data_IF_068554746374
#
_entry.id   IF_068554746374
#
_cell.length_a   1.000
_cell.length_b   1.000
_cell.length_c   1.000
_cell.angle_alpha   90.00
_cell.angle_beta   90.00
_cell.angle_gamma   90.00
#
_symmetry.space_group_name_H-M   'P 1'
#
loop_
_entity.id
_entity.type
_entity.pdbx_description
1 polymer ?
#
# COMPACT_ATOMS: atom_id res chain seq x y z
N UNK A 1 67.07 -16.52 -18.46
CA UNK A 1 66.25 -16.04 -17.66
C UNK A 1 64.68 -16.68 -17.72
N UNK A 2 64.50 -16.74 -17.10
CA UNK A 2 62.79 -17.42 -17.28
C UNK A 2 61.88 -16.79 -16.11
N UNK A 3 61.05 -15.84 -17.01
CA UNK A 3 60.31 -14.75 -16.45
C UNK A 3 59.38 -15.31 -15.60
N UNK A 4 59.32 -14.43 -14.28
CA UNK A 4 58.56 -14.87 -13.37
C UNK A 4 56.86 -14.36 -14.05
N UNK A 5 55.90 -15.00 -14.56
CA UNK A 5 54.83 -14.78 -14.52
C UNK A 5 53.87 -14.54 -13.78
N UNK A 6 53.48 -13.62 -13.04
CA UNK A 6 52.43 -13.01 -11.88
C UNK A 6 51.30 -13.24 -11.77
N UNK A 7 51.00 -13.51 -13.23
CA UNK A 7 49.44 -13.67 -13.42
C UNK A 7 48.49 -14.99 -12.74
N UNK A 8 49.85 -16.02 -12.87
CA UNK A 8 49.35 -17.73 -13.05
C UNK A 8 49.69 -18.08 -11.78
N UNK A 9 50.03 -17.22 -10.57
CA UNK A 9 50.70 -17.61 -9.17
C UNK A 9 49.21 -18.58 -8.21
N UNK A 10 49.60 -19.63 -7.46
CA UNK A 10 48.31 -19.91 -6.92
C UNK A 10 47.97 -19.10 -5.42
N UNK A 11 48.38 -17.97 -5.59
CA UNK A 11 47.85 -17.10 -4.66
C UNK A 11 47.45 -15.42 -5.51
N UNK A 12 47.22 -15.50 -6.68
CA UNK A 12 46.31 -15.03 -7.61
C UNK A 12 45.13 -15.14 -7.14
N UNK A 13 44.09 -14.16 -6.81
CA UNK A 13 42.86 -14.35 -6.91
C UNK A 13 42.01 -15.01 -7.91
N UNK A 14 41.66 -15.42 -8.00
CA UNK A 14 40.45 -16.57 -9.11
C UNK A 14 40.14 -15.33 -10.02
N UNK A 15 39.97 -15.57 -11.90
CA UNK A 15 40.12 -14.53 -12.43
C UNK A 15 38.55 -15.46 -12.93
N UNK A 16 37.70 -15.05 -13.36
CA UNK A 16 36.74 -15.42 -13.88
C UNK A 16 37.17 -15.76 -15.41
N UNK A 17 36.65 -16.73 -15.73
CA UNK A 17 37.37 -17.13 -17.63
C UNK A 17 36.20 -15.91 -17.75
N UNK A 18 36.58 -14.94 -19.03
CA UNK A 18 35.37 -14.45 -19.83
C UNK A 18 34.37 -14.86 -20.58
N UNK A 19 34.66 -16.43 -20.66
CA UNK A 19 33.32 -17.05 -21.00
C UNK A 19 32.54 -17.37 -20.08
N UNK A 20 32.64 -17.22 -19.02
CA UNK A 20 31.68 -17.35 -17.57
C UNK A 20 31.01 -15.87 -17.54
N UNK A 21 31.57 -14.92 -17.84
CA UNK A 21 31.37 -13.63 -17.28
C UNK A 21 30.07 -13.15 -18.37
N UNK A 22 29.70 -13.52 -19.64
CA UNK A 22 28.49 -12.84 -20.17
C UNK A 22 27.62 -13.87 -19.91
N UNK A 23 27.80 -15.67 -19.58
CA UNK A 23 26.54 -16.44 -19.08
C UNK A 23 26.09 -15.68 -17.83
N UNK A 24 27.00 -15.25 -16.67
CA UNK A 24 26.58 -14.69 -15.53
C UNK A 24 25.86 -13.91 -15.95
N UNK A 25 26.74 -12.57 -16.41
CA UNK A 25 25.56 -11.55 -16.74
C UNK A 25 23.86 -12.00 -17.60
N UNK A 26 24.12 -12.60 -18.64
CA UNK A 26 22.88 -13.08 -19.00
C UNK A 26 21.67 -13.66 -17.95
N UNK A 27 22.17 -14.59 -16.77
CA UNK A 27 21.62 -15.12 -16.24
C UNK A 27 20.52 -14.48 -14.89
N UNK A 28 21.93 -13.47 -14.78
CA UNK A 28 21.42 -12.27 -13.73
C UNK A 28 20.29 -11.10 -14.25
N UNK A 29 20.48 -11.21 -15.75
CA UNK A 29 19.65 -10.00 -15.91
C UNK A 29 17.81 -11.31 -16.39
N UNK A 30 18.05 -11.77 -16.60
CA UNK A 30 16.61 -13.18 -16.28
C UNK A 30 16.26 -12.91 -15.17
N UNK A 31 16.97 -13.20 -13.94
CA UNK A 31 16.82 -13.18 -13.05
C UNK A 31 15.63 -11.66 -12.18
N UNK A 32 16.46 -10.89 -12.90
CA UNK A 32 15.73 -9.67 -12.35
C UNK A 32 14.66 -9.05 -13.28
N UNK A 33 14.49 -9.58 -14.52
CA UNK A 33 13.39 -9.61 -15.60
C UNK A 33 12.24 -10.35 -14.70
N UNK A 34 12.41 -12.09 -14.02
CA UNK A 34 11.54 -12.02 -13.71
C UNK A 34 11.07 -11.66 -12.07
N UNK A 35 12.07 -11.63 -11.53
CA UNK A 35 11.81 -11.01 -10.24
C UNK A 35 11.29 -9.46 -10.07
N UNK A 36 10.86 -8.74 -11.50
CA UNK A 36 10.19 -7.58 -11.54
C UNK A 36 8.50 -7.67 -12.16
N UNK A 37 8.30 -9.39 -13.34
CA UNK A 37 7.36 -9.91 -13.41
C UNK A 37 6.62 -10.32 -12.02
N UNK A 38 7.20 -10.52 -11.13
CA UNK A 38 6.76 -11.13 -9.62
C UNK A 38 5.96 -9.69 -8.96
N UNK A 39 6.54 -8.89 -8.86
CA UNK A 39 6.20 -7.58 -8.10
C UNK A 39 5.45 -7.13 -8.63
N UNK A 40 5.22 -7.17 -10.68
CA UNK A 40 4.36 -6.46 -11.03
C UNK A 40 2.84 -7.55 -11.27
N UNK A 41 2.73 -8.78 -10.79
CA UNK A 41 1.88 -9.56 -10.49
C UNK A 41 1.70 -9.56 -9.16
N UNK A 42 1.98 -9.41 -8.20
CA UNK A 42 1.89 -9.32 -6.83
C UNK A 42 1.12 -8.15 -6.31
N UNK A 43 1.40 -6.95 -7.04
CA UNK A 43 1.12 -5.53 -6.44
C UNK A 43 0.48 -4.79 -7.46
N UNK A 44 -0.41 -5.21 -7.99
CA UNK A 44 -1.55 -4.57 -9.38
C UNK A 44 -1.76 -3.04 -8.71
N UNK A 45 -1.27 -2.96 -7.63
CA UNK A 45 -1.60 -0.92 -7.29
C UNK A 45 -0.65 -0.31 -7.84
N UNK A 46 0.71 -1.17 -8.00
CA UNK A 46 1.85 -0.75 -8.55
C UNK A 46 1.47 -0.44 -10.14
N UNK A 47 0.97 1.22 -10.17
CA UNK A 47 0.30 1.46 -11.34
C UNK A 47 1.97 1.08 -12.61
N UNK A 48 1.45 0.65 -14.05
CA UNK A 48 2.87 0.44 -15.18
C UNK A 48 3.60 1.59 -15.30
N UNK A 49 4.78 1.96 -14.74
CA UNK A 49 5.70 2.81 -15.16
C UNK A 49 6.47 3.19 -16.29
N UNK A 50 6.09 2.07 -17.38
CA UNK A 50 6.68 2.20 -18.83
C UNK A 50 6.43 3.31 -19.46
N UNK A 51 7.54 4.27 -19.70
CA UNK A 51 7.15 5.65 -20.46
C UNK A 51 7.27 5.18 -22.03
N UNK A 52 7.65 3.61 -22.62
CA UNK A 52 7.13 3.84 -24.24
C UNK A 52 6.27 3.41 -24.69
N UNK A 53 6.60 4.91 -25.59
CA UNK A 53 5.32 5.32 -26.41
C UNK A 53 4.55 4.28 -27.38
N UNK A 54 5.31 3.06 -27.66
CA UNK A 54 4.67 1.72 -28.60
C UNK A 54 4.38 0.77 -27.23
N UNK A 55 4.23 1.01 -26.22
CA UNK A 55 3.89 0.55 -25.49
C UNK A 55 2.12 0.48 -25.70
N UNK A 56 1.52 -0.38 -26.67
CA UNK A 56 0.19 0.04 -26.99
C UNK A 56 -0.80 -1.05 -26.24
N UNK A 57 -0.53 -0.84 -24.60
CA UNK A 57 -1.51 -1.67 -23.85
C UNK A 57 -3.13 -1.02 -23.38
N UNK A 58 -3.95 -2.14 -23.63
CA UNK A 58 -5.37 -1.85 -23.24
C UNK A 58 -5.31 -2.05 -22.04
N UNK A 59 -5.35 -0.37 -20.76
CA UNK A 59 -5.13 -0.52 -19.53
C UNK A 59 -6.87 -0.80 -19.19
N UNK A 60 -6.58 -2.01 -18.41
CA UNK A 60 -7.46 -3.26 -17.74
C UNK A 60 -8.53 -2.61 -17.06
N UNK A 61 -7.84 -1.51 -15.77
CA UNK A 61 -8.55 -1.24 -14.76
C UNK A 61 -8.72 0.42 -14.87
N UNK A 62 -8.44 1.16 -16.02
CA UNK A 62 -9.37 2.55 -16.72
C UNK A 62 -10.04 2.25 -18.09
N UNK A 63 -10.24 1.07 -17.88
CA UNK A 63 -11.26 0.94 -19.52
C UNK A 63 -12.68 1.50 -19.04
N UNK A 64 -13.54 1.88 -19.81
CA UNK A 64 -14.57 2.72 -19.84
C UNK A 64 -15.73 2.20 -19.24
N UNK A 65 -15.15 0.55 -19.36
CA UNK A 65 -16.06 -0.81 -19.01
C UNK A 65 -16.07 -1.55 -17.68
N UNK A 66 -14.70 -0.43 -16.98
CA UNK A 66 -14.49 -0.93 -15.41
C UNK A 66 -15.48 -0.48 -15.06
N UNK A 67 -15.38 -1.11 -13.58
CA UNK A 67 -15.96 -0.73 -12.15
C UNK A 67 -15.32 0.77 -11.65
N UNK A 68 -16.04 1.31 -11.52
CA UNK A 68 -15.73 2.61 -10.72
C UNK A 68 -14.88 2.23 -9.93
N UNK A 69 -13.52 2.61 -10.00
CA UNK A 69 -13.00 2.86 -8.30
C UNK A 69 -12.50 3.96 -7.97
N UNK A 70 -12.95 3.58 -6.53
CA UNK A 70 -13.18 5.03 -5.73
C UNK A 70 -11.72 5.04 -5.33
N UNK A 71 -10.93 6.17 -5.08
CA UNK A 71 -9.86 6.49 -4.75
C UNK A 71 -10.02 6.81 -3.62
N UNK A 72 -8.53 6.87 -2.54
CA UNK A 72 -8.43 6.42 -1.32
C UNK A 72 -8.51 7.63 -0.76
N UNK A 73 -8.30 8.81 -1.50
CA UNK A 73 -8.94 10.13 -0.35
C UNK A 73 -10.41 10.04 -0.26
N UNK A 74 -10.94 9.81 -1.74
CA UNK A 74 -12.75 9.81 -1.33
C UNK A 74 -13.12 8.54 -0.77
N UNK A 75 -12.73 7.67 -0.68
CA UNK A 75 -13.11 6.44 0.61
C UNK A 75 -12.95 7.14 2.11
N UNK A 76 -11.73 7.98 2.24
CA UNK A 76 -11.55 8.28 3.72
C UNK A 76 -12.18 9.43 3.97
N UNK A 77 -12.69 10.78 3.03
CA UNK A 77 -13.35 11.92 2.91
C UNK A 77 -15.22 11.03 3.15
N UNK A 78 -15.40 10.04 2.32
CA UNK A 78 -16.55 9.49 2.38
C UNK A 78 -16.91 8.65 4.38
N UNK A 79 -15.61 8.14 4.76
CA UNK A 79 -15.56 7.84 6.21
C UNK A 79 -15.90 8.29 6.92
N UNK A 80 -15.65 9.52 6.90
CA UNK A 80 -15.49 11.08 8.04
C UNK A 80 -16.91 11.55 8.06
N UNK A 81 -17.19 11.88 6.79
CA UNK A 81 -18.36 12.73 6.56
C UNK A 81 -20.01 11.82 7.44
N UNK A 82 -19.56 9.95 7.22
CA UNK A 82 -20.82 9.36 7.47
C UNK A 82 -20.60 9.21 9.28
N UNK A 83 -19.43 9.02 9.72
CA UNK A 83 -19.06 8.86 10.85
C UNK A 83 -19.51 10.24 11.65
N UNK A 84 -19.06 11.80 11.26
CA UNK A 84 -19.53 12.96 11.26
C UNK A 84 -21.24 12.86 11.46
N UNK A 85 -22.11 12.65 10.60
CA UNK A 85 -23.43 12.20 10.04
C UNK A 85 -24.36 10.75 10.96
N UNK A 86 -23.08 10.55 11.43
CA UNK A 86 -23.66 9.75 12.83
C UNK A 86 -24.00 9.97 14.29
N UNK A 87 -22.85 11.00 14.19
CA UNK A 87 -22.76 11.93 15.45
C UNK A 87 -23.44 12.53 15.59
N UNK A 88 -23.71 13.35 14.96
CA UNK A 88 -24.44 14.10 14.59
C UNK A 88 -26.07 13.98 14.67
N UNK A 89 -26.76 12.62 13.96
CA UNK A 89 -28.15 12.12 14.68
C UNK A 89 -28.28 11.61 15.81
N UNK A 90 -27.28 10.81 16.27
CA UNK A 90 -27.13 10.97 17.40
C UNK A 90 -27.41 11.87 18.72
N UNK A 91 -26.98 13.02 18.62
CA UNK A 91 -26.84 14.51 19.18
C UNK A 91 -28.56 14.84 19.05
N UNK A 92 -28.84 14.85 18.00
CA UNK A 92 -30.27 15.03 17.77
C UNK A 92 -31.24 14.34 18.10
N UNK A 93 -31.28 12.68 18.34
CA UNK A 93 -31.64 12.01 19.38
C UNK A 93 -31.73 12.84 20.38
N UNK A 94 -30.25 12.42 21.30
CA UNK A 94 -30.33 12.99 22.58
C UNK A 94 -31.09 14.38 23.18
N UNK A 95 -30.64 14.98 21.71
CA UNK A 95 -31.52 16.19 22.37
C UNK A 95 -33.49 16.42 22.37
N UNK A 96 -33.52 15.88 21.23
CA UNK A 96 -35.32 15.62 21.00
C UNK A 96 -35.93 14.62 22.26
N UNK A 97 -35.05 13.99 22.44
CA UNK A 97 -35.25 12.74 23.36
C UNK A 97 -35.03 12.53 24.65
N UNK A 98 -35.04 13.29 25.49
CA UNK A 98 -34.27 13.83 26.92
C UNK A 98 -34.85 12.79 27.87
N UNK A 99 -35.94 11.87 27.47
CA UNK A 99 -36.89 10.88 28.28
C UNK A 99 -36.02 9.59 28.02
N UNK A 100 -34.62 9.58 26.99
CA UNK A 100 -34.26 8.22 26.52
C UNK A 100 -32.99 7.70 27.96
N UNK A 101 -32.90 8.60 28.71
CA UNK A 101 -32.02 8.85 30.02
C UNK A 101 -30.34 8.60 29.42
N UNK A 102 -29.62 9.22 29.93
CA UNK A 102 -27.86 8.87 29.90
C UNK A 102 -27.58 7.37 30.01
N UNK A 103 -27.75 6.78 28.69
CA UNK A 103 -27.04 5.10 28.92
C UNK A 103 -25.48 4.65 29.01
N UNK A 104 -24.71 5.91 28.61
CA UNK A 104 -23.43 5.45 29.36
C UNK A 104 -22.51 6.69 29.61
N UNK A 105 -22.03 6.81 31.08
CA UNK A 105 -21.61 8.14 31.81
C UNK A 105 -19.57 7.70 32.09
N UNK A 106 -19.19 7.81 31.45
CA UNK A 106 -17.57 7.98 31.70
C UNK A 106 -17.36 7.59 33.34
N UNK A 107 -16.36 7.00 34.23
CA UNK A 107 -16.57 6.54 35.72
C UNK A 107 -16.18 8.25 36.44
N UNK A 108 -15.72 8.68 35.34
CA UNK A 108 -14.60 10.15 35.60
C UNK A 108 -15.42 11.41 35.09
N UNK A 109 -16.96 11.07 34.61
CA UNK A 109 -17.74 12.42 34.86
C UNK A 109 -18.73 12.73 36.00
N UNK A 110 -18.00 13.06 36.98
CA UNK A 110 -18.39 13.65 38.06
C UNK A 110 -19.55 14.67 37.60
N UNK A 111 -21.18 14.77 37.20
CA UNK A 111 -22.03 15.42 36.51
C UNK A 111 -22.89 15.11 37.45
N UNK A 112 -23.84 15.81 38.31
CA UNK A 112 -25.31 15.54 39.18
C UNK A 112 -26.31 15.10 38.32
N UNK A 113 -26.74 14.28 37.70
CA UNK A 113 -27.96 14.08 36.71
C UNK A 113 -29.50 14.64 38.00
N UNK A 114 -29.64 15.11 37.02
CA UNK A 114 -30.98 16.56 37.82
C UNK A 114 -32.13 15.85 37.15
N UNK A 115 -32.58 15.12 36.26
CA UNK A 115 -33.72 14.57 35.58
C UNK A 115 -34.23 13.30 36.32
N UNK A 116 -33.38 12.87 37.30
CA UNK A 116 -33.93 11.71 38.08
C UNK A 116 -34.36 12.57 39.48
N UNK A 117 -34.66 13.73 40.07
CA UNK A 117 -34.96 13.75 40.79
C UNK A 117 -36.25 14.09 41.23
N UNK A 118 -36.49 13.48 42.24
CA UNK A 118 -38.18 13.15 42.74
C UNK A 118 -38.06 14.76 43.69
N UNK A 119 -38.89 15.35 43.11
CA UNK A 119 -39.56 16.95 43.69
C UNK A 119 -39.96 17.18 45.24
#
# INVERSE_FOLDING_TARGET
CFGRNYFYRASAPEVEDDEFADERAEVLAEAAALKKLAVDYMHPEVGVTSVDGACFGRNYFYRASAPEVEDVELADERAAVLAEAAALKKLAVDYMHPEVGVTSVDGACFGRNYFNRAS
#
